data_IF_186125331264
#
_entry.id   IF_186125331264
#
_cell.length_a   1.000
_cell.length_b   1.000
_cell.length_c   1.000
_cell.angle_alpha   90.00
_cell.angle_beta   90.00
_cell.angle_gamma   90.00
#
_symmetry.space_group_name_H-M   'P 1'
#
loop_
_entity.id
_entity.type
_entity.pdbx_description
1 polymer ?
#
# COMPACT_ATOMS: atom_id res chain seq x y z
N UNK A 1 -1.42 22.29 -12.39
CA UNK A 1 -0.81 20.88 -12.60
C UNK A 1 -0.07 19.98 -11.82
N UNK A 2 -0.19 19.03 -10.64
CA UNK A 2 0.52 18.28 -10.16
C UNK A 2 0.58 16.76 -10.17
N UNK A 3 1.69 16.69 -10.35
CA UNK A 3 1.57 14.54 -10.38
C UNK A 3 2.99 14.13 -9.66
N UNK A 4 2.78 12.65 -9.53
CA UNK A 4 4.24 12.18 -8.94
C UNK A 4 5.39 12.34 -10.57
N UNK A 5 6.30 11.84 -10.17
CA UNK A 5 7.78 12.01 -10.78
C UNK A 5 7.57 10.68 -12.22
N UNK A 6 6.76 10.33 -12.38
CA UNK A 6 6.52 9.43 -13.46
C UNK A 6 5.00 9.60 -14.35
N UNK A 7 4.28 11.13 -13.82
CA UNK A 7 3.83 11.51 -14.51
C UNK A 7 2.34 11.21 -14.37
N UNK A 8 1.71 10.68 -13.10
CA UNK A 8 0.52 9.96 -12.78
C UNK A 8 0.04 11.74 -12.47
N UNK A 9 -1.09 11.69 -12.22
CA UNK A 9 -1.36 13.08 -11.93
C UNK A 9 -2.42 13.24 -11.01
N UNK A 10 -2.74 14.63 -10.42
CA UNK A 10 -4.01 14.97 -9.28
C UNK A 10 -4.26 13.64 -8.40
N UNK A 11 -6.00 13.79 -7.64
CA UNK A 11 -6.01 12.53 -6.99
C UNK A 11 -6.27 11.12 -7.86
N UNK A 12 -6.50 10.68 -9.03
CA UNK A 12 -6.71 9.89 -9.38
C UNK A 12 -5.23 8.73 -10.13
N UNK A 13 -4.25 9.62 -10.20
CA UNK A 13 -3.21 9.15 -10.22
C UNK A 13 -3.42 9.24 -11.66
N UNK A 14 -4.11 9.33 -12.44
CA UNK A 14 -3.94 8.86 -13.81
C UNK A 14 -3.00 8.93 -14.96
N UNK A 15 -2.16 8.42 -15.48
CA UNK A 15 -1.50 9.08 -16.82
C UNK A 15 -1.80 10.02 -17.63
N UNK A 16 -1.69 10.46 -18.54
CA UNK A 16 -2.18 11.60 -19.83
C UNK A 16 -2.78 10.69 -20.60
N UNK A 17 -2.66 9.83 -20.71
CA UNK A 17 -3.56 8.56 -21.62
C UNK A 17 -4.94 8.16 -20.90
N UNK A 18 -4.88 7.43 -19.54
CA UNK A 18 -6.00 7.04 -18.97
C UNK A 18 -6.73 8.32 -18.51
N UNK A 19 -6.22 9.60 -18.50
CA UNK A 19 -7.16 11.10 -18.57
C UNK A 19 -8.34 11.25 -19.73
N UNK A 20 -7.54 11.13 -20.35
CA UNK A 20 -7.89 11.57 -21.77
C UNK A 20 -9.29 10.30 -22.34
N UNK A 21 -8.81 9.21 -22.02
CA UNK A 21 -9.76 8.06 -22.38
C UNK A 21 -10.91 8.07 -20.93
N UNK A 22 -10.72 8.12 -19.69
CA UNK A 22 -11.37 7.87 -18.20
C UNK A 22 -12.12 9.21 -18.28
N UNK A 23 -11.18 10.20 -17.84
CA UNK A 23 -11.99 11.44 -16.86
C UNK A 23 -13.16 11.66 -17.68
N UNK A 24 -13.57 12.48 -16.35
CA UNK A 24 -15.10 12.95 -16.99
C UNK A 24 -15.66 14.49 -15.89
N UNK A 25 -16.20 14.69 -16.61
CA UNK A 25 -16.74 16.21 -16.03
C UNK A 25 -18.14 15.85 -15.24
N UNK A 26 -18.06 15.67 -13.77
CA UNK A 26 -19.07 15.05 -12.54
C UNK A 26 -19.66 16.54 -12.79
N UNK A 27 -19.43 17.57 -12.48
CA UNK A 27 -19.87 18.44 -12.21
C UNK A 27 -21.08 19.55 -13.16
N UNK A 28 -20.31 19.54 -14.53
CA UNK A 28 -20.74 19.88 -15.53
C UNK A 28 -20.36 21.37 -15.96
N UNK A 29 -18.72 22.16 -15.75
CA UNK A 29 -18.62 23.28 -15.42
C UNK A 29 -17.63 23.57 -16.71
N UNK A 30 -17.50 22.00 -18.18
CA UNK A 30 -16.67 22.31 -18.78
C UNK A 30 -15.29 21.71 -18.26
N UNK A 31 -14.93 21.44 -16.98
CA UNK A 31 -13.43 20.91 -16.98
C UNK A 31 -13.53 19.56 -16.26
N UNK A 32 -12.32 18.52 -16.27
CA UNK A 32 -12.32 17.37 -16.00
C UNK A 32 -11.55 17.88 -15.13
N UNK A 33 -11.61 17.79 -13.83
CA UNK A 33 -10.42 18.78 -12.71
C UNK A 33 -10.32 17.07 -11.97
N UNK A 34 -9.23 16.86 -12.37
CA UNK A 34 -8.86 15.82 -11.28
C UNK A 34 -7.86 16.07 -9.86
N UNK A 35 -7.52 17.44 -9.81
CA UNK A 35 -6.77 18.31 -9.74
C UNK A 35 -7.64 18.67 -8.46
N UNK A 36 -8.52 19.32 -8.31
CA UNK A 36 -9.18 20.46 -7.32
C UNK A 36 -9.66 19.53 -5.66
N UNK A 37 -9.87 20.61 -4.82
CA UNK A 37 -10.01 20.35 -3.41
C UNK A 37 -11.33 19.61 -3.84
N UNK A 38 -12.27 20.04 -4.34
CA UNK A 38 -13.14 19.29 -4.82
C UNK A 38 -13.59 18.11 -5.49
N UNK A 39 -13.34 16.78 -4.82
CA UNK A 39 -12.80 15.55 -5.68
C UNK A 39 -14.23 14.49 -6.76
N UNK A 40 -15.13 15.68 -7.03
CA UNK A 40 -15.77 15.44 -7.62
C UNK A 40 -15.69 14.78 -9.17
N UNK A 41 -14.75 15.31 -9.53
CA UNK A 41 -14.61 15.01 -10.93
C UNK A 41 -13.70 13.59 -10.51
N UNK A 42 -12.62 13.64 -9.64
CA UNK A 42 -11.52 12.60 -9.36
C UNK A 42 -12.35 11.48 -9.01
N UNK A 43 -13.41 11.21 -8.09
CA UNK A 43 -14.08 9.74 -7.97
C UNK A 43 -15.29 9.64 -8.82
N UNK A 44 -15.85 10.31 -9.95
CA UNK A 44 -16.25 10.17 -10.88
C UNK A 44 -15.33 9.17 -11.84
N UNK A 45 -14.69 9.85 -12.51
CA UNK A 45 -13.11 9.29 -13.04
C UNK A 45 -12.55 8.46 -12.98
N UNK A 46 -12.34 7.69 -11.44
CA UNK A 46 -12.24 6.56 -10.92
C UNK A 46 -13.46 5.60 -11.00
N UNK A 47 -14.12 5.99 -10.77
CA UNK A 47 -15.81 5.28 -11.02
C UNK A 47 -15.60 4.54 -12.44
N UNK A 48 -15.67 5.89 -13.24
CA UNK A 48 -15.73 5.52 -14.88
C UNK A 48 -14.56 4.82 -15.12
N UNK A 49 -13.94 4.59 -14.62
CA UNK A 49 -12.73 3.73 -14.78
C UNK A 49 -12.85 2.40 -14.67
N UNK A 50 -12.88 2.04 -13.59
CA UNK A 50 -13.53 0.88 -12.69
C UNK A 50 -14.70 0.07 -13.30
N UNK A 51 -15.40 0.77 -13.56
CA UNK A 51 -16.76 0.53 -14.61
C UNK A 51 -16.64 -0.01 -15.80
N UNK A 52 -15.72 0.90 -16.74
CA UNK A 52 -15.04 0.97 -18.43
C UNK A 52 -14.51 -0.42 -18.50
N UNK A 53 -13.64 -0.77 -17.14
CA UNK A 53 -12.44 -1.90 -17.05
C UNK A 53 -13.40 -3.39 -16.71
N UNK A 54 -14.57 -3.23 -16.18
CA UNK A 54 -15.38 -4.11 -16.26
C UNK A 54 -15.95 -4.52 -14.83
N UNK A 55 -15.80 -3.76 -14.24
CA UNK A 55 -16.39 -3.37 -12.64
C UNK A 55 -17.34 -4.36 -12.55
N UNK A 56 -17.92 -5.31 -11.85
CA UNK A 56 -19.50 -5.61 -11.35
C UNK A 56 -19.95 -5.06 -10.51
N UNK A 57 -20.58 -4.55 -10.28
CA UNK A 57 -21.78 -4.35 -9.23
C UNK A 57 -22.77 -5.21 -8.40
N UNK A 58 -21.92 -4.81 -6.96
CA UNK A 58 -22.69 -6.22 -6.08
C UNK A 58 -21.24 -7.05 -5.87
N UNK A 59 -20.49 -7.60 -6.62
CA UNK A 59 -19.67 -8.63 -6.55
C UNK A 59 -18.79 -7.84 -5.83
N UNK A 60 -18.20 -8.63 -4.57
CA UNK A 60 -16.62 -8.36 -3.55
C UNK A 60 -15.55 -8.14 -4.97
N UNK A 61 -14.61 -8.04 -4.29
CA UNK A 61 -13.31 -7.77 -5.08
C UNK A 61 -12.76 -9.04 -4.48
N UNK A 62 -12.81 -9.72 -3.16
CA UNK A 62 -12.50 -11.16 -3.00
C UNK A 62 -12.62 -11.07 -1.58
N UNK A 63 -12.24 -12.56 -0.72
CA UNK A 63 -12.10 -12.76 0.96
C UNK A 63 -11.05 -13.32 1.08
N UNK A 64 -10.39 -13.03 2.50
CA UNK A 64 -9.73 -13.63 2.92
C UNK A 64 -10.11 -15.30 2.86
N UNK A 65 -9.38 -16.41 2.75
CA UNK A 65 -10.37 -17.72 2.40
C UNK A 65 -9.03 -18.52 2.43
N UNK A 66 -9.23 -19.62 3.10
CA UNK A 66 -8.15 -20.59 3.20
C UNK A 66 -7.91 -21.19 2.92
N UNK A 67 -8.76 -21.36 1.36
CA UNK A 67 -8.72 -22.16 0.68
C UNK A 67 -8.80 -21.37 -0.64
N UNK A 68 -8.26 -19.86 -0.53
CA UNK A 68 -7.96 -18.66 -1.19
C UNK A 68 -6.58 -19.33 -2.16
N UNK A 69 -6.53 -19.59 -3.59
CA UNK A 69 -5.25 -19.47 -4.87
C UNK A 69 -4.27 -18.31 -4.43
N UNK A 70 -4.38 -17.00 -4.16
CA UNK A 70 -3.54 -15.63 -3.74
C UNK A 70 -3.17 -15.81 -2.22
N UNK A 71 -1.85 -16.30 -2.43
CA UNK A 71 -1.10 -15.72 -0.81
C UNK A 71 0.18 -15.20 -1.05
N UNK A 72 0.02 -13.91 -0.76
CA UNK A 72 1.34 -13.17 -0.88
C UNK A 72 2.51 -13.54 -0.11
N UNK A 73 2.50 -13.72 0.43
CA UNK A 73 3.55 -14.59 1.76
C UNK A 73 3.36 -16.33 1.98
N UNK A 74 4.26 -17.05 1.36
CA UNK A 74 4.00 -18.33 2.14
C UNK A 74 3.51 -17.91 3.61
N UNK A 75 2.82 -19.22 4.06
CA UNK A 75 2.16 -19.12 5.36
C UNK A 75 1.55 -18.29 6.12
N UNK A 76 1.28 -16.62 5.00
CA UNK A 76 0.53 -15.68 5.40
C UNK A 76 -0.85 -16.09 5.31
N UNK A 77 -1.83 -14.73 4.98
CA UNK A 77 -3.44 -15.24 4.97
C UNK A 77 -3.84 -15.41 3.42
N UNK A 78 -4.53 -16.22 3.15
CA UNK A 78 -5.08 -16.61 1.26
C UNK A 78 -6.25 -15.78 0.76
N UNK A 79 -6.12 -15.89 -0.65
CA UNK A 79 -7.32 -14.84 -0.69
C UNK A 79 -8.01 -15.65 -1.92
N UNK A 80 -9.53 -15.72 -1.64
CA UNK A 80 -10.28 -16.08 -2.89
C UNK A 80 -10.67 -14.62 -3.58
N UNK A 81 -9.90 -14.88 -4.72
CA UNK A 81 -10.22 -13.62 -5.57
C UNK A 81 -11.43 -13.39 -6.47
N UNK A 82 -12.05 -12.42 -6.82
CA UNK A 82 -12.86 -12.34 -7.97
C UNK A 82 -12.83 -11.67 -9.21
N UNK A 83 -13.69 -11.34 -10.16
CA UNK A 83 -13.06 -10.55 -11.31
C UNK A 83 -12.98 -9.38 -10.72
N UNK A 84 -13.81 -8.65 -9.87
CA UNK A 84 -13.62 -6.85 -9.19
C UNK A 84 -12.37 -6.81 -9.10
N UNK A 85 -11.36 -8.03 -8.55
CA UNK A 85 -9.52 -8.35 -8.00
C UNK A 85 -9.01 -7.62 -9.32
N UNK A 86 -9.44 -8.50 -10.39
CA UNK A 86 -8.83 -8.07 -11.49
C UNK A 86 -8.53 -6.79 -12.24
N UNK A 87 -10.22 -6.21 -11.53
CA UNK A 87 -10.48 -4.88 -12.75
C UNK A 87 -9.46 -3.86 -11.32
N UNK A 88 -9.44 -3.77 -10.44
CA UNK A 88 -8.63 -3.07 -9.79
C UNK A 88 -7.06 -3.49 -9.86
N UNK A 89 -6.43 -4.43 -10.07
CA UNK A 89 -5.25 -4.53 -10.86
C UNK A 89 -4.77 -4.01 -12.15
N UNK A 90 -5.67 -3.60 -12.89
CA UNK A 90 -5.86 -2.77 -14.28
C UNK A 90 -5.52 -1.45 -14.21
N UNK A 91 -6.35 -0.87 -12.54
CA UNK A 91 -5.44 0.51 -11.94
C UNK A 91 -3.86 0.43 -11.81
N UNK A 92 -3.45 -1.02 -10.67
CA UNK A 92 -2.22 -1.03 -10.77
C UNK A 92 -1.95 -2.38 -10.81
N UNK A 93 -1.03 -3.00 -11.45
CA UNK A 93 -0.53 -4.33 -11.50
C UNK A 93 0.20 -4.77 -10.85
N UNK A 94 -0.55 -5.08 -9.38
CA UNK A 94 0.22 -5.49 -8.03
C UNK A 94 -0.40 -5.90 -7.41
N UNK A 95 -0.62 -6.85 -6.85
CA UNK A 95 -1.47 -8.23 -5.72
C UNK A 95 -1.32 -7.43 -4.33
N UNK A 96 -0.29 -6.83 -3.87
CA UNK A 96 -0.30 -6.31 -2.81
C UNK A 96 -1.15 -4.66 -2.84
N UNK A 97 -1.04 -4.27 -4.01
CA UNK A 97 -1.96 -3.31 -4.40
C UNK A 97 -3.49 -3.37 -4.22
N UNK A 98 -4.10 -4.31 -4.92
CA UNK A 98 -5.33 -5.05 -4.91
C UNK A 98 -6.44 -5.34 -3.66
N UNK A 99 -4.93 -6.22 -3.26
CA UNK A 99 -5.55 -6.71 -2.12
C UNK A 99 -5.59 -5.32 -1.05
N UNK A 100 -4.98 -4.27 -0.75
CA UNK A 100 -4.94 -3.42 0.09
C UNK A 100 -6.39 -2.39 -0.46
N UNK A 101 -6.35 -2.10 -1.99
CA UNK A 101 -7.75 -1.38 -2.22
C UNK A 101 -8.86 -2.09 -1.81
N UNK A 102 -8.90 -3.59 -2.01
CA UNK A 102 -9.75 -4.25 -1.40
C UNK A 102 -9.95 -4.41 0.04
N UNK A 103 -9.17 -4.69 0.59
CA UNK A 103 -9.35 -4.68 1.95
C UNK A 103 -9.65 -3.73 2.81
N UNK A 104 -9.14 -2.77 2.42
CA UNK A 104 -9.18 -0.70 2.45
C UNK A 104 -10.80 -0.29 2.75
N UNK A 105 -11.54 -1.11 1.45
CA UNK A 105 -12.57 -0.67 0.83
C UNK A 105 -13.67 -1.55 2.11
N UNK A 106 -13.31 -2.90 2.24
CA UNK A 106 -13.85 -4.01 3.62
C UNK A 106 -14.14 -2.98 4.74
N UNK A 107 -12.70 -2.34 5.13
CA UNK A 107 -12.56 -1.99 5.93
C UNK A 107 -13.86 -0.31 6.24
N UNK A 108 -13.75 0.36 5.32
CA UNK A 108 -14.73 1.42 5.68
C UNK A 108 -16.06 1.26 5.55
N UNK A 109 -16.89 -0.06 4.92
CA UNK A 109 -17.71 -0.19 5.15
C UNK A 109 -18.11 -1.12 6.39
N UNK A 110 -17.40 -1.23 6.98
CA UNK A 110 -16.84 -1.69 9.12
C UNK A 110 -16.87 -2.94 8.75
N UNK A 111 -15.85 -3.85 8.04
CA UNK A 111 -15.30 -4.94 8.02
C UNK A 111 -14.40 -5.30 8.86
N UNK A 112 -14.06 -6.49 9.52
CA UNK A 112 -12.98 -6.75 10.16
C UNK A 112 -11.47 -6.80 9.87
N UNK A 113 -10.41 -7.03 10.79
CA UNK A 113 -9.22 -7.17 10.46
C UNK A 113 -8.88 -8.27 9.18
N UNK A 114 -8.09 -8.60 8.93
CA UNK A 114 -7.31 -9.76 8.11
C UNK A 114 -7.41 -10.73 9.41
N UNK A 115 -7.48 -12.05 9.59
CA UNK A 115 -8.02 -12.85 10.13
C UNK A 115 -6.45 -13.89 10.55
N UNK A 116 -5.73 -13.84 9.34
CA UNK A 116 -4.09 -14.61 9.49
C UNK A 116 -3.26 -13.59 9.48
N UNK A 117 -2.86 -13.03 10.84
CA UNK A 117 -1.00 -12.95 10.43
C UNK A 117 -0.56 -13.19 9.40
N UNK A 118 0.42 -12.45 8.58
CA UNK A 118 1.37 -12.39 8.06
C UNK A 118 2.65 -12.88 8.86
N UNK A 119 3.14 -13.88 8.58
CA UNK A 119 4.55 -14.14 8.76
C UNK A 119 5.58 -13.63 8.93
N UNK A 120 6.69 -13.69 10.25
CA UNK A 120 7.90 -12.84 9.97
C UNK A 120 8.61 -12.78 8.66
N UNK A 121 9.49 -11.68 8.25
CA UNK A 121 9.85 -11.42 6.66
C UNK A 121 11.42 -12.42 6.89
N UNK A 122 12.12 -12.24 5.98
CA UNK A 122 13.20 -12.97 5.72
C UNK A 122 14.34 -12.50 6.76
N UNK A 123 14.23 -11.55 7.60
CA UNK A 123 15.25 -11.34 8.93
C UNK A 123 14.59 -12.02 10.39
N UNK A 124 13.42 -12.53 9.80
CA UNK A 124 13.08 -13.24 11.17
C UNK A 124 12.18 -11.89 12.17
N UNK A 125 11.77 -11.29 11.55
CA UNK A 125 10.83 -10.03 11.96
C UNK A 125 9.52 -9.71 11.89
N UNK A 126 8.59 -9.75 12.87
CA UNK A 126 6.91 -9.46 12.28
C UNK A 126 6.92 -8.34 11.87
N UNK A 127 5.98 -7.75 11.80
CA UNK A 127 5.45 -6.41 11.47
C UNK A 127 5.57 -5.32 12.74
N UNK A 128 5.08 -6.53 13.46
CA UNK A 128 5.46 -5.56 15.61
C UNK A 128 6.91 -5.70 15.62
N UNK A 129 7.57 -6.35 15.41
CA UNK A 129 9.43 -6.09 15.67
C UNK A 129 9.28 -5.12 14.99
N UNK A 130 9.59 -5.19 13.53
CA UNK A 130 9.71 -3.81 12.70
C UNK A 130 9.54 -2.39 13.05
N UNK A 131 8.67 -2.17 13.71
CA UNK A 131 7.81 -1.05 13.90
C UNK A 131 8.72 -1.10 15.51
N UNK A 132 8.54 -1.42 16.14
CA UNK A 132 9.19 -1.67 17.86
C UNK A 132 11.09 -1.40 17.11
N UNK A 133 11.59 -1.78 16.13
CA UNK A 133 12.65 -1.63 16.16
C UNK A 133 12.95 -0.24 15.58
N UNK A 134 12.14 0.38 14.78
CA UNK A 134 11.84 1.71 14.41
C UNK A 134 11.78 3.07 15.07
N UNK A 135 10.91 2.62 16.78
CA UNK A 135 10.18 3.08 17.96
C UNK A 135 11.75 3.29 19.08
N UNK A 136 12.72 2.22 18.72
CA UNK A 136 13.71 2.10 19.58
C UNK A 136 15.04 2.85 19.05
N UNK A 137 15.28 2.54 17.29
CA UNK A 137 16.03 3.45 16.76
C UNK A 137 15.94 4.96 17.08
N UNK A 138 14.69 5.51 17.25
CA UNK A 138 14.11 7.04 17.00
C UNK A 138 14.68 7.06 18.44
N UNK A 139 14.36 6.16 19.81
CA UNK A 139 14.43 6.91 21.07
C UNK A 139 16.03 6.89 21.21
N UNK A 140 16.52 6.11 20.45
CA UNK A 140 18.29 6.38 20.72
C UNK A 140 18.46 7.58 19.81
N UNK A 141 18.05 8.36 19.50
CA UNK A 141 18.40 9.12 18.55
C UNK A 141 18.77 8.80 17.07
N UNK A 142 18.40 8.04 16.82
CA UNK A 142 18.44 7.26 15.32
C UNK A 142 17.47 7.56 14.49
N UNK A 143 17.14 8.62 13.94
CA UNK A 143 15.82 9.06 13.71
C UNK A 143 15.31 7.87 11.90
N UNK A 144 14.00 7.73 12.30
CA UNK A 144 13.79 6.48 11.64
C UNK A 144 12.64 7.09 10.20
N UNK A 145 12.47 8.62 10.83
CA UNK A 145 11.37 9.28 9.81
C UNK A 145 10.17 8.73 10.11
N UNK A 146 10.09 7.61 11.00
CA UNK A 146 8.68 7.08 11.67
C UNK A 146 8.89 5.92 11.78
N UNK A 147 7.57 5.10 12.12
CA UNK A 147 7.62 3.90 12.48
C UNK A 147 6.32 2.52 11.85
N UNK A 148 6.22 2.49 10.71
CA UNK A 148 5.31 1.99 10.11
C UNK A 148 5.41 0.37 9.70
N UNK A 149 6.56 0.43 10.13
CA UNK A 149 7.04 -1.48 9.71
C UNK A 149 8.03 -1.39 8.38
N UNK A 150 8.09 -0.41 7.61
CA UNK A 150 7.86 -0.65 6.27
C UNK A 150 9.89 -0.67 6.73
N UNK A 151 10.30 -1.04 5.98
CA UNK A 151 12.55 -0.73 6.35
C UNK A 151 12.39 -0.50 4.95
N UNK A 152 12.55 1.46 4.79
CA UNK A 152 12.65 1.32 3.33
C UNK A 152 14.35 2.59 4.24
N UNK A 153 14.79 3.11 3.16
CA UNK A 153 15.95 4.25 3.28
C UNK A 153 16.50 5.20 4.48
N UNK A 154 15.17 5.11 5.29
CA UNK A 154 15.58 6.29 6.20
C UNK A 154 15.86 5.13 7.52
N UNK A 155 14.62 3.97 7.33
CA UNK A 155 15.27 2.94 8.26
C UNK A 155 16.61 2.03 8.36
N UNK A 156 17.22 2.03 7.02
CA UNK A 156 18.26 1.39 6.78
C UNK A 156 19.30 2.36 7.28
N UNK A 157 19.28 3.59 7.14
CA UNK A 157 19.93 4.81 7.60
C UNK A 157 20.58 4.82 8.95
N UNK A 158 19.03 5.00 9.57
CA UNK A 158 19.79 4.44 10.99
C UNK A 158 19.96 3.22 11.61
N UNK A 159 19.87 1.95 10.77
CA UNK A 159 20.77 1.18 11.67
C UNK A 159 21.93 1.44 11.17
N UNK A 160 22.12 1.63 9.78
CA UNK A 160 23.66 1.79 9.68
C UNK A 160 24.56 2.73 11.04
N UNK A 161 23.82 3.90 11.33
CA UNK A 161 24.40 4.79 12.14
C UNK A 161 24.23 4.50 13.27
N UNK A 162 23.51 3.24 13.55
CA UNK A 162 23.42 2.97 15.39
C UNK A 162 24.41 1.54 15.26
N UNK A 163 24.97 1.07 14.14
CA UNK A 163 26.10 -0.16 13.62
C UNK A 163 27.34 0.52 14.07
N UNK A 164 27.02 1.88 13.56
CA UNK A 164 28.17 2.31 13.55
C UNK A 164 28.86 2.91 14.92
N UNK A 165 28.09 3.82 15.82
CA UNK A 165 28.01 4.09 17.17
C UNK A 165 28.07 3.23 18.17
N UNK A 166 28.09 2.00 17.54
CA UNK A 166 28.72 0.40 18.42
C UNK A 166 30.18 -0.11 18.23
N UNK A 167 30.43 0.48 16.87
CA UNK A 167 31.53 -0.86 16.46
C UNK A 167 30.83 -2.09 16.17
N UNK A 168 29.54 -2.55 15.23
CA UNK A 168 29.40 -3.70 15.02
C UNK A 168 29.20 -3.56 13.34
N UNK A 169 29.47 -4.25 12.59
CA UNK A 169 28.89 -4.51 10.90
C UNK A 169 28.49 -3.55 10.64
N UNK A 170 28.20 -3.02 9.59
CA UNK A 170 27.70 -1.55 9.08
C UNK A 170 26.88 -2.31 7.87
N UNK A 171 25.75 -2.89 8.24
CA UNK A 171 24.93 -3.89 7.05
C UNK A 171 23.29 -2.80 6.88
N UNK A 172 23.33 -2.05 7.75
CA UNK A 172 21.94 -1.89 7.49
C UNK A 172 20.67 -2.04 7.06
N UNK A 173 20.70 -3.73 7.50
CA UNK A 173 20.62 -4.75 7.88
C UNK A 173 19.30 -5.04 9.15
N UNK A 174 18.02 -5.10 9.28
CA UNK A 174 17.35 -5.36 10.35
C UNK A 174 17.55 -6.71 11.08
N UNK A 175 17.60 -7.07 11.63
CA UNK A 175 17.76 -8.23 12.74
C UNK A 175 17.20 -8.58 13.77
N UNK A 176 16.52 -10.10 14.11
CA UNK A 176 15.98 -10.00 15.85
C UNK A 176 17.60 -9.65 16.80
N UNK A 177 18.66 -9.85 16.50
CA UNK A 177 19.92 -9.34 17.35
C UNK A 177 19.91 -8.15 17.29
N UNK A 178 19.56 -7.39 16.44
CA UNK A 178 19.58 -5.48 16.58
C UNK A 178 18.48 -5.03 17.38
N UNK A 179 17.32 -5.99 17.23
CA UNK A 179 16.17 -5.69 17.98
C UNK A 179 16.35 -6.02 19.30
N UNK A 180 16.67 -6.43 19.28
CA UNK A 180 17.14 -7.22 20.98
C UNK A 180 18.40 -6.48 21.92
N UNK A 181 19.30 -5.63 20.82
CA UNK A 181 20.49 -4.31 21.42
C UNK A 181 19.80 -3.42 21.83
N UNK A 182 18.63 -3.11 21.33
CA UNK A 182 17.92 -1.81 21.86
C UNK A 182 17.05 -1.72 22.59
#
# INVERSE_FOLDING_TARGET
MTGSWAGAMGHTQFIPTSYLQFAVDYTGDGRRDIWSEDPSDALASAAAYLQRNGWQRGLGWGSESSNGSLQPQPGGPRFATTRNFNVIKRYNNSDAYAIGVGHLSDRIRGGGPLRTAFPPDANGLTKADRVRLQKRLTARGFDTQGADGVIGRDTEAAIRAYQESRGLPVTGTPSQGLLQSL
#
